data_IF_379912413029
#
_entry.id   IF_379912413029
#
_cell.length_a   1.000
_cell.length_b   1.000
_cell.length_c   1.000
_cell.angle_alpha   90.00
_cell.angle_beta   90.00
_cell.angle_gamma   90.00
#
_symmetry.space_group_name_H-M   'P 1'
#
loop_
_entity.id
_entity.type
_entity.pdbx_description
1 polymer ?
#
# COMPACT_ATOMS: atom_id res chain seq x y z
N UNK A 1 10.52 -21.86 -9.36
CA UNK A 1 10.66 -20.22 -10.74
C UNK A 1 12.24 -21.04 -11.33
N UNK A 2 13.01 -20.48 -12.29
CA UNK A 2 14.07 -21.03 -12.75
C UNK A 2 14.66 -19.70 -12.28
N UNK A 3 15.53 -20.30 -11.28
CA UNK A 3 16.70 -19.88 -10.96
C UNK A 3 17.94 -19.81 -11.49
N UNK A 4 18.69 -18.64 -11.65
CA UNK A 4 20.39 -18.83 -12.69
C UNK A 4 21.16 -18.30 -11.71
N UNK A 5 21.97 -19.01 -11.89
CA UNK A 5 23.33 -18.35 -11.17
C UNK A 5 23.84 -16.51 -11.99
N UNK A 6 24.04 -15.68 -10.72
CA UNK A 6 24.57 -14.61 -11.35
C UNK A 6 25.64 -14.06 -12.18
N UNK A 7 25.75 -13.50 -13.64
CA UNK A 7 26.55 -13.59 -14.79
C UNK A 7 27.74 -13.22 -14.04
N UNK A 8 27.85 -11.85 -12.74
CA UNK A 8 29.40 -10.88 -12.01
C UNK A 8 28.80 -11.54 -10.54
N UNK A 9 29.98 -12.19 -9.93
CA UNK A 9 29.86 -12.91 -8.60
C UNK A 9 30.03 -11.46 -7.40
N UNK A 10 31.20 -10.64 -7.94
CA UNK A 10 31.46 -9.13 -7.61
C UNK A 10 30.32 -8.21 -7.44
N UNK A 11 29.70 -8.54 -8.28
CA UNK A 11 28.32 -7.41 -8.06
C UNK A 11 27.06 -8.10 -7.07
N UNK A 12 27.11 -9.36 -7.35
CA UNK A 12 26.28 -10.07 -6.61
C UNK A 12 26.86 -10.24 -4.84
N UNK A 13 27.96 -10.12 -4.69
CA UNK A 13 28.32 -10.06 -3.09
C UNK A 13 28.87 -8.82 -2.39
N UNK A 14 28.60 -7.76 -3.69
CA UNK A 14 29.18 -6.63 -2.64
C UNK A 14 27.89 -5.56 -2.36
N UNK A 15 26.83 -5.71 -3.72
CA UNK A 15 26.02 -4.81 -3.54
C UNK A 15 24.59 -5.95 -3.38
N UNK A 16 23.43 -5.11 -3.21
CA UNK A 16 22.01 -5.65 -3.15
C UNK A 16 21.34 -4.91 -4.66
N UNK A 17 22.04 -4.40 -5.37
CA UNK A 17 21.29 -3.37 -6.12
C UNK A 17 19.62 -3.80 -7.12
N UNK A 18 19.32 -4.82 -7.03
CA UNK A 18 18.54 -5.36 -7.89
C UNK A 18 17.30 -5.57 -6.73
N UNK A 19 17.73 -5.71 -5.50
CA UNK A 19 16.40 -5.92 -3.88
C UNK A 19 16.16 -4.13 -4.11
N UNK A 20 17.23 -3.33 -4.09
CA UNK A 20 17.08 -1.61 -3.82
C UNK A 20 16.30 -0.79 -5.08
N UNK A 21 15.98 -1.44 -6.24
CA UNK A 21 15.52 -1.09 -7.34
C UNK A 21 14.02 -1.95 -7.41
N UNK A 22 14.02 -3.29 -6.94
CA UNK A 22 12.52 -3.56 -6.45
C UNK A 22 11.83 -2.66 -5.18
N UNK A 23 12.58 -2.34 -4.23
CA UNK A 23 11.98 -1.67 -2.97
C UNK A 23 11.96 -0.22 -3.86
N UNK A 24 12.15 0.41 -5.04
CA UNK A 24 11.84 1.22 -5.39
C UNK A 24 10.60 1.19 -6.41
N UNK A 25 10.31 0.16 -6.70
CA UNK A 25 9.25 -0.49 -7.81
C UNK A 25 7.73 -0.47 -6.54
N UNK A 26 8.33 -1.67 -5.56
CA UNK A 26 7.52 -1.14 -4.60
C UNK A 26 6.84 -0.42 -3.71
N UNK A 27 7.70 1.17 -3.60
CA UNK A 27 7.65 2.60 -2.81
C UNK A 27 6.26 2.94 -4.44
N UNK A 28 6.30 2.92 -5.77
CA UNK A 28 5.27 3.35 -6.69
C UNK A 28 4.26 2.76 -6.29
N UNK A 29 4.36 1.44 -6.23
CA UNK A 29 3.09 1.06 -5.55
C UNK A 29 2.43 1.45 -4.37
N UNK A 30 3.23 1.25 -3.52
CA UNK A 30 2.94 1.93 -2.18
C UNK A 30 1.87 3.58 -2.54
N UNK A 31 2.71 4.31 -3.00
CA UNK A 31 2.25 5.67 -3.42
C UNK A 31 0.78 5.31 -3.99
N UNK A 32 0.71 4.40 -5.17
CA UNK A 32 -0.78 4.19 -5.60
C UNK A 32 -1.73 3.85 -4.60
N UNK A 33 -1.34 2.84 -4.17
CA UNK A 33 -2.35 2.32 -3.07
C UNK A 33 -2.90 3.16 -2.40
N UNK A 34 -1.71 3.72 -1.59
CA UNK A 34 -2.27 5.26 -0.50
C UNK A 34 -3.60 6.56 -1.22
N UNK A 35 -3.06 6.78 -2.24
CA UNK A 35 -3.78 7.50 -2.99
C UNK A 35 -5.56 6.60 -2.86
N UNK A 36 -5.62 5.45 -3.75
CA UNK A 36 -6.29 4.81 -3.43
C UNK A 36 -7.15 4.92 -2.23
N UNK A 37 -6.90 4.29 -1.11
CA UNK A 37 -7.15 4.20 0.39
C UNK A 37 -8.01 5.83 0.63
N UNK A 38 -6.59 6.65 0.64
CA UNK A 38 -7.41 7.82 1.04
C UNK A 38 -8.82 8.31 0.31
N UNK A 39 -8.83 8.12 -1.07
CA UNK A 39 -10.22 8.01 -1.82
C UNK A 39 -11.03 7.60 -1.19
N UNK A 40 -11.23 6.50 -1.11
CA UNK A 40 -12.17 5.54 -0.13
C UNK A 40 -12.52 5.90 0.96
N UNK A 41 -11.61 6.44 1.57
CA UNK A 41 -11.73 7.07 2.85
C UNK A 41 -12.53 8.13 3.11
N UNK A 42 -12.13 9.51 1.82
CA UNK A 42 -12.77 10.18 2.01
C UNK A 42 -14.25 10.58 1.61
N UNK A 43 -14.37 9.68 0.63
CA UNK A 43 -15.37 9.59 -0.11
C UNK A 43 -16.14 9.08 0.84
N UNK A 44 -16.25 7.89 1.96
CA UNK A 44 -16.94 7.63 3.00
C UNK A 44 -17.04 8.14 3.92
N UNK A 45 -16.45 9.53 4.00
CA UNK A 45 -16.46 10.00 5.02
C UNK A 45 -17.89 10.86 5.39
N UNK A 46 -18.60 10.67 6.35
CA UNK A 46 -19.78 11.34 7.07
C UNK A 46 -20.23 10.33 8.34
N UNK A 47 -21.52 10.00 8.71
CA UNK A 47 -22.75 10.16 7.69
C UNK A 47 -23.36 11.04 7.45
N UNK A 48 -23.27 11.94 7.77
CA UNK A 48 -24.34 13.33 7.65
C UNK A 48 -23.64 14.41 7.76
N UNK A 49 -21.70 14.74 8.21
CA UNK A 49 -21.37 15.76 8.27
C UNK A 49 -19.92 15.33 7.25
N UNK A 50 -20.06 14.72 6.04
CA UNK A 50 -18.90 14.46 5.64
C UNK A 50 -19.53 14.40 3.80
N UNK A 51 -18.69 13.60 2.98
CA UNK A 51 -18.91 13.60 1.20
C UNK A 51 -20.21 12.19 1.36
N UNK A 52 -20.22 11.45 1.61
CA UNK A 52 -21.05 10.48 2.49
C UNK A 52 -21.24 9.69 1.05
N UNK A 53 -20.73 9.76 -0.15
CA UNK A 53 -20.66 9.11 -1.55
C UNK A 53 -20.36 7.78 -1.49
N UNK A 54 -19.55 7.13 -0.40
CA UNK A 54 -19.62 5.64 -0.53
C UNK A 54 -20.05 5.07 0.79
N UNK A 55 -20.16 3.83 0.65
CA UNK A 55 -21.21 3.13 2.10
C UNK A 55 -19.95 1.83 1.96
N UNK A 56 -19.29 2.08 3.42
CA UNK A 56 -18.21 1.12 3.44
C UNK A 56 -18.91 0.29 4.25
N UNK A 57 -18.59 -1.66 4.43
CA UNK A 57 -18.62 -2.32 5.12
C UNK A 57 -18.26 -1.99 6.59
N UNK A 58 -18.98 -2.02 7.70
CA UNK A 58 -19.48 -2.36 9.13
C UNK A 58 -18.79 -3.10 9.71
N UNK A 59 -17.42 -3.75 10.03
CA UNK A 59 -16.67 -4.75 10.18
C UNK A 59 -16.25 -4.39 11.80
N UNK A 60 -16.48 -3.52 12.34
CA UNK A 60 -16.26 -3.79 14.16
C UNK A 60 -16.93 -2.52 14.49
N UNK A 61 -17.09 -2.58 16.05
CA UNK A 61 -17.58 -1.33 16.83
C UNK A 61 -16.34 -0.13 16.75
N UNK A 62 -17.06 1.26 16.07
CA UNK A 62 -15.87 1.68 15.72
C UNK A 62 -15.48 2.84 17.21
N UNK A 63 -16.26 2.56 18.64
CA UNK A 63 -15.78 3.56 19.31
C UNK A 63 -16.72 2.94 20.82
N UNK A 64 -15.71 3.47 21.51
CA UNK A 64 -16.35 2.59 23.27
C UNK A 64 -17.06 3.37 23.89
N UNK A 65 -17.21 4.83 23.26
CA UNK A 65 -18.33 5.95 23.95
C UNK A 65 -19.38 6.07 22.97
N UNK A 66 -18.75 6.51 21.52
CA UNK A 66 -19.86 6.30 20.52
C UNK A 66 -20.81 5.02 20.06
N UNK A 67 -21.84 4.69 20.93
CA UNK A 67 -22.80 3.49 20.00
C UNK A 67 -23.04 3.55 18.36
#
# INVERSE_FOLDING_TARGET
LPFITAANKFEALAAHDALVELSGALNTVAVSMMKIANDIRFLGSGPRSGLGELILPENEPGSSIMP
#
